data_IF_838419216992
#
_entry.id   IF_838419216992
#
_cell.length_a   1.000
_cell.length_b   1.000
_cell.length_c   1.000
_cell.angle_alpha   90.00
_cell.angle_beta   90.00
_cell.angle_gamma   90.00
#
_symmetry.space_group_name_H-M   'P 1'
#
loop_
_entity.id
_entity.type
_entity.pdbx_description
1 polymer ?
#
# COMPACT_ATOMS: atom_id res chain seq x y z
N UNK A 1 11.87 -36.23 -13.02
CA UNK A 1 12.41 -35.28 -12.49
C UNK A 1 11.75 -33.92 -11.65
N UNK A 2 12.35 -33.60 -10.41
CA UNK A 2 11.79 -32.26 -9.92
C UNK A 2 12.19 -31.15 -10.32
N UNK A 3 11.68 -30.69 -10.85
CA UNK A 3 12.10 -29.47 -11.14
C UNK A 3 12.40 -28.41 -10.35
N UNK A 4 13.64 -27.75 -10.12
CA UNK A 4 13.63 -26.58 -9.07
C UNK A 4 13.89 -24.96 -9.65
N UNK A 5 13.26 -24.27 -8.89
CA UNK A 5 13.13 -22.87 -9.38
C UNK A 5 13.76 -22.32 -8.45
N UNK A 6 14.87 -22.04 -8.30
CA UNK A 6 15.53 -20.19 -7.73
C UNK A 6 15.65 -19.32 -8.06
N UNK A 7 15.36 -18.66 -7.27
CA UNK A 7 15.38 -17.05 -7.93
C UNK A 7 16.83 -16.67 -6.72
N UNK A 8 17.20 -15.31 -7.28
CA UNK A 8 18.37 -14.63 -7.01
C UNK A 8 18.31 -14.29 -5.42
N UNK A 9 19.51 -14.54 -4.43
CA UNK A 9 18.69 -14.26 -2.84
C UNK A 9 20.03 -13.04 -2.63
N UNK A 10 19.62 -12.21 -1.73
CA UNK A 10 20.73 -11.59 -1.18
C UNK A 10 20.64 -12.04 0.76
N UNK A 11 21.72 -12.40 0.97
CA UNK A 11 21.64 -12.57 2.60
C UNK A 11 21.05 -11.75 3.56
N UNK A 12 20.26 -11.87 4.61
CA UNK A 12 20.19 -11.04 5.89
C UNK A 12 20.58 -10.69 6.58
N UNK A 13 22.20 -10.51 6.21
CA UNK A 13 23.36 -10.07 6.61
C UNK A 13 24.12 -8.72 5.66
N UNK A 14 23.12 -8.85 4.48
CA UNK A 14 23.48 -8.03 3.50
C UNK A 14 22.65 -6.44 3.43
N UNK A 15 23.07 -5.67 2.31
CA UNK A 15 22.73 -4.82 2.34
C UNK A 15 20.99 -4.90 2.08
N UNK A 16 20.65 -3.64 2.99
CA UNK A 16 18.76 -3.21 2.10
C UNK A 16 18.82 -2.54 0.94
N UNK A 17 17.73 -2.76 0.26
CA UNK A 17 17.86 -1.80 -1.01
C UNK A 17 17.70 -3.11 -2.15
N UNK A 18 17.16 -2.31 -3.45
CA UNK A 18 17.33 -3.43 -4.51
C UNK A 18 18.71 -4.10 -5.20
N UNK A 19 18.99 -4.68 -5.95
CA UNK A 19 19.79 -4.79 -6.59
C UNK A 19 21.09 -4.73 -7.48
N UNK A 20 21.98 -4.11 -7.41
CA UNK A 20 22.63 -3.23 -8.50
C UNK A 20 22.43 -3.53 -9.57
N UNK A 21 22.07 -4.77 -10.36
CA UNK A 21 21.73 -5.37 -11.55
C UNK A 21 21.28 -6.57 -11.33
N UNK A 22 20.17 -6.57 -12.72
CA UNK A 22 19.39 -7.90 -12.71
C UNK A 22 19.04 -7.78 -14.39
N UNK A 23 19.29 -9.68 -14.87
CA UNK A 23 19.13 -9.53 -16.29
C UNK A 23 17.02 -9.52 -16.77
N UNK A 24 16.70 -9.00 -17.38
CA UNK A 24 15.66 -9.38 -18.12
C UNK A 24 14.72 -10.03 -17.81
N UNK A 25 13.72 -10.00 -16.91
CA UNK A 25 12.75 -10.65 -16.42
C UNK A 25 12.89 -11.61 -15.56
N UNK A 26 14.49 -11.39 -14.56
CA UNK A 26 14.90 -12.15 -13.47
C UNK A 26 14.22 -11.55 -12.13
N UNK A 27 14.31 -12.77 -11.41
CA UNK A 27 13.68 -12.12 -9.87
C UNK A 27 14.93 -11.93 -9.10
N UNK A 28 14.47 -11.28 -7.79
CA UNK A 28 15.67 -11.24 -6.83
C UNK A 28 14.92 -11.64 -5.32
N UNK A 29 15.38 -11.92 -4.55
CA UNK A 29 14.47 -11.51 -3.22
C UNK A 29 15.86 -11.05 -1.89
N UNK A 30 16.00 -10.07 -1.60
CA UNK A 30 16.68 -9.75 -0.54
C UNK A 30 15.87 -9.63 1.03
N UNK A 31 16.82 -10.52 1.31
CA UNK A 31 16.07 -11.07 2.98
C UNK A 31 16.64 -9.83 3.93
N UNK A 32 17.39 -8.81 3.42
CA UNK A 32 18.00 -7.74 4.69
C UNK A 32 16.64 -7.12 4.89
N UNK A 33 16.08 -7.02 3.65
CA UNK A 33 14.66 -5.69 3.71
C UNK A 33 12.96 -6.54 3.60
N UNK A 34 13.47 -7.89 3.48
CA UNK A 34 12.00 -8.51 2.55
C UNK A 34 11.48 -8.55 1.33
N UNK A 35 11.99 -8.33 0.66
CA UNK A 35 11.85 -7.76 -0.59
C UNK A 35 11.88 -8.27 -1.82
N UNK A 36 11.00 -8.63 -3.01
CA UNK A 36 10.94 -9.34 -4.15
C UNK A 36 11.25 -8.03 -5.17
N UNK A 37 12.14 -8.37 -5.97
CA UNK A 37 12.70 -7.24 -6.85
C UNK A 37 12.36 -8.13 -8.10
N UNK A 38 11.80 -7.43 -9.30
CA UNK A 38 11.86 -7.49 -10.56
C UNK A 38 12.50 -6.60 -11.77
N UNK A 39 14.04 -7.73 -12.77
CA UNK A 39 14.17 -6.77 -13.73
C UNK A 39 13.83 -6.90 -14.78
N UNK A 40 13.02 -5.30 -14.75
CA UNK A 40 12.07 -4.69 -16.32
C UNK A 40 12.60 -4.69 -17.33
N UNK A 41 12.53 -4.93 -18.45
CA UNK A 41 12.99 -4.47 -19.67
C UNK A 41 13.92 -5.07 -20.14
N UNK A 42 14.57 -4.51 -20.91
CA UNK A 42 15.68 -4.66 -21.75
C UNK A 42 16.68 -3.38 -21.93
N UNK A 43 18.36 -3.27 -21.00
CA UNK A 43 18.86 -1.99 -21.93
C UNK A 43 19.56 -2.46 -23.25
N UNK A 44 19.54 -3.38 -23.76
CA UNK A 44 20.45 -3.47 -25.41
C UNK A 44 21.54 -3.99 -24.92
N UNK A 45 22.28 -4.20 -24.04
CA UNK A 45 23.44 -4.14 -23.20
C UNK A 45 23.87 -5.83 -23.61
N UNK A 46 25.35 -6.26 -23.63
CA UNK A 46 25.80 -7.40 -23.77
C UNK A 46 26.83 -7.74 -22.86
N UNK A 47 26.51 -8.95 -21.91
CA UNK A 47 25.19 -9.33 -21.36
C UNK A 47 23.90 -8.39 -21.16
N UNK A 48 23.13 -9.07 -21.31
CA UNK A 48 21.33 -8.26 -21.31
C UNK A 48 21.65 -7.97 -19.45
N UNK A 49 21.04 -6.59 -19.60
CA UNK A 49 20.45 -6.53 -18.57
C UNK A 49 19.15 -5.61 -18.26
N UNK A 50 18.45 -5.52 -16.78
CA UNK A 50 17.23 -5.12 -16.97
C UNK A 50 17.33 -3.29 -17.76
N UNK A 51 16.28 -2.61 -17.79
CA UNK A 51 16.40 -1.30 -18.02
C UNK A 51 16.23 -0.63 -16.94
N UNK A 52 14.81 -1.03 -16.19
CA UNK A 52 15.47 -1.15 -14.31
C UNK A 52 14.79 -2.31 -13.31
N UNK A 53 15.05 -1.70 -12.14
CA UNK A 53 14.78 -2.71 -11.54
C UNK A 53 13.68 -2.19 -10.64
N UNK A 54 12.31 -2.90 -10.51
CA UNK A 54 11.22 -2.76 -9.77
C UNK A 54 10.90 -3.35 -8.48
N UNK A 55 9.99 -2.94 -7.07
CA UNK A 55 9.91 -3.89 -6.46
C UNK A 55 8.60 -4.52 -6.75
N UNK A 56 8.78 -5.58 -6.69
CA UNK A 56 7.19 -6.63 -6.59
C UNK A 56 6.55 -6.23 -5.53
N UNK A 57 7.25 -6.62 -4.19
CA UNK A 57 6.60 -6.85 -2.84
C UNK A 57 7.36 -7.13 -2.16
N UNK A 58 6.66 -7.33 -0.51
CA UNK A 58 7.42 -7.50 0.50
C UNK A 58 7.27 -6.72 1.67
N UNK A 59 7.71 -6.59 2.40
CA UNK A 59 7.82 -5.38 3.73
C UNK A 59 7.39 -4.54 3.21
N UNK A 60 6.32 -3.91 4.27
CA UNK A 60 5.78 -2.48 3.65
C UNK A 60 5.12 -2.40 1.95
N UNK A 61 5.34 -3.27 1.71
CA UNK A 61 4.56 -3.81 0.20
C UNK A 61 3.06 -4.00 -0.46
N UNK A 62 3.15 -5.40 0.81
CA UNK A 62 1.69 -5.83 1.03
C UNK A 62 1.25 -6.10 2.21
N UNK A 63 0.41 -6.14 2.63
CA UNK A 63 -0.37 -6.03 3.96
C UNK A 63 -0.64 -7.56 4.43
N UNK A 64 -0.27 -8.26 5.43
CA UNK A 64 0.36 -9.72 6.08
C UNK A 64 -1.09 -9.21 6.92
N UNK A 65 -1.58 -10.74 7.55
CA UNK A 65 -2.37 -10.90 8.26
C UNK A 65 -2.03 -10.58 9.64
N UNK A 66 -0.61 -10.52 9.91
CA UNK A 66 0.03 -10.38 11.45
C UNK A 66 0.28 -8.67 11.57
N UNK A 67 0.35 -7.92 10.02
CA UNK A 67 0.48 -6.82 10.05
C UNK A 67 -0.29 -5.91 11.58
N UNK A 68 0.32 -5.61 12.55
CA UNK A 68 -0.16 -4.68 13.38
C UNK A 68 -0.21 -3.19 13.04
N UNK A 69 -1.63 -2.19 13.01
CA UNK A 69 -1.64 -1.20 12.97
C UNK A 69 -2.25 -0.47 14.39
N UNK A 70 -1.85 0.82 14.25
CA UNK A 70 -2.33 1.54 15.27
C UNK A 70 -4.11 2.07 15.13
N UNK A 71 -4.78 1.90 16.25
CA UNK A 71 -6.41 1.81 15.95
C UNK A 71 -6.85 2.73 15.70
N UNK A 72 -7.89 2.47 15.35
CA UNK A 72 -8.84 4.13 14.68
C UNK A 72 -8.20 4.37 13.51
N UNK A 73 -7.42 3.60 12.65
CA UNK A 73 -6.50 4.30 11.32
C UNK A 73 -7.30 3.68 10.18
N UNK A 74 -7.69 4.36 8.83
CA UNK A 74 -7.72 3.64 7.97
C UNK A 74 -6.73 3.82 6.66
N UNK A 75 -6.70 3.21 5.76
CA UNK A 75 -5.95 3.29 4.57
C UNK A 75 -6.23 4.06 3.80
N UNK A 76 -6.04 5.05 3.26
CA UNK A 76 -6.76 6.34 2.91
C UNK A 76 -5.34 6.89 2.00
N UNK A 77 -5.87 7.58 0.91
CA UNK A 77 -4.94 8.72 0.48
C UNK A 77 -4.83 10.32 1.19
N UNK A 78 -3.99 11.00 0.43
CA UNK A 78 -3.44 12.22 1.61
C UNK A 78 -5.11 12.81 1.71
N UNK A 79 -5.17 13.71 3.27
CA UNK A 79 -5.98 14.46 3.40
C UNK A 79 -6.39 16.07 2.50
N UNK A 80 -5.28 16.14 1.62
CA UNK A 80 -5.27 17.40 0.81
C UNK A 80 -4.20 17.57 0.11
N UNK A 81 -3.57 18.10 -0.53
CA UNK A 81 -2.57 18.36 -2.01
C UNK A 81 -3.10 17.31 -3.08
N UNK A 82 -1.33 17.09 -3.75
CA UNK A 82 -1.70 16.32 -4.84
C UNK A 82 -1.37 14.76 -4.44
N UNK A 83 -2.04 14.11 -5.60
CA UNK A 83 -2.40 12.77 -5.19
C UNK A 83 -1.15 12.02 -4.41
N UNK A 84 -1.05 11.45 -4.10
CA UNK A 84 -0.15 10.20 -3.09
C UNK A 84 -0.13 9.20 -2.91
N UNK A 85 0.47 8.17 -2.50
CA UNK A 85 0.45 6.66 -2.03
C UNK A 85 -0.28 6.81 -0.79
N UNK A 86 -1.31 5.94 -0.82
CA UNK A 86 -2.45 5.58 0.42
C UNK A 86 -1.34 5.17 1.57
N UNK A 87 -1.98 5.87 2.62
CA UNK A 87 -1.05 5.57 4.58
C UNK A 87 -2.35 5.20 5.25
N UNK A 88 -1.81 4.52 6.19
CA UNK A 88 -2.73 4.16 7.82
C UNK A 88 -2.62 5.81 8.23
N UNK A 89 -3.96 6.42 8.22
CA UNK A 89 -4.01 7.49 9.27
C UNK A 89 -5.85 7.73 10.29
N UNK A 90 -5.70 8.29 10.78
CA UNK A 90 -7.29 8.87 11.01
C UNK A 90 -7.96 9.94 10.34
N UNK A 91 -9.40 8.88 10.47
CA UNK A 91 -10.50 9.73 9.68
C UNK A 91 -11.01 11.36 9.46
N UNK A 92 -10.81 11.95 8.83
CA UNK A 92 -10.84 13.61 8.38
C UNK A 92 -12.03 13.67 8.15
N UNK A 93 -12.73 14.73 8.40
CA UNK A 93 -14.37 15.46 8.52
C UNK A 93 -14.53 15.09 6.78
N UNK A 94 -13.36 15.42 5.86
CA UNK A 94 -13.16 15.23 4.44
C UNK A 94 -13.98 13.88 3.79
N UNK A 95 -13.41 12.66 4.84
CA UNK A 95 -13.53 11.10 4.39
C UNK A 95 -14.98 10.58 4.89
N UNK A 96 -16.08 11.49 5.44
CA UNK A 96 -17.04 11.22 5.70
C UNK A 96 -18.11 11.88 4.81
N UNK A 97 -19.47 11.17 4.25
CA UNK A 97 -20.57 11.72 3.97
C UNK A 97 -20.90 12.78 5.18
N UNK A 98 -21.12 14.21 3.94
CA UNK A 98 -22.37 14.61 4.61
C UNK A 98 -23.33 14.75 5.20
N UNK A 99 -23.83 14.57 5.90
CA UNK A 99 -25.65 14.17 5.80
C UNK A 99 -26.18 13.74 5.23
N UNK A 100 -26.55 15.19 4.52
CA UNK A 100 -27.39 15.66 3.41
C UNK A 100 -26.93 14.94 2.22
N UNK A 101 -25.69 14.05 2.08
CA UNK A 101 -25.19 13.24 1.11
C UNK A 101 -25.77 11.76 1.49
N UNK A 102 -26.47 11.38 2.47
CA UNK A 102 -27.24 10.08 2.76
C UNK A 102 -28.59 10.40 2.27
N UNK A 103 -29.05 9.10 1.74
CA UNK A 103 -30.12 8.25 1.22
C UNK A 103 -31.20 8.99 2.51
N UNK A 104 -32.56 9.07 2.48
CA UNK A 104 -33.12 9.42 3.66
C UNK A 104 -33.60 7.61 4.10
N UNK A 105 -33.25 7.54 5.56
CA UNK A 105 -33.66 6.90 6.20
C UNK A 105 -34.99 5.76 5.83
N UNK A 106 -35.37 4.70 5.48
CA UNK A 106 -36.32 4.09 5.87
C UNK A 106 -37.46 3.76 7.10
N UNK A 107 -37.05 4.39 8.06
CA UNK A 107 -37.00 4.56 9.78
C UNK A 107 -36.89 5.41 10.00
N UNK A 108 -37.14 5.32 11.81
CA UNK A 108 -36.49 6.37 12.72
C UNK A 108 -34.87 6.39 12.86
N UNK A 109 -34.44 7.45 13.20
CA UNK A 109 -33.10 7.70 13.65
C UNK A 109 -33.10 7.65 14.56
N UNK A 110 -32.61 6.81 15.55
CA UNK A 110 -32.05 7.41 16.91
C UNK A 110 -31.06 7.97 17.29
N UNK A 111 -31.22 9.55 18.26
CA UNK A 111 -30.13 10.02 18.36
C UNK A 111 -29.05 9.99 19.64
N UNK A 112 -30.09 8.81 20.18
CA UNK A 112 -29.65 8.16 21.55
C UNK A 112 -29.43 9.42 22.63
N UNK A 113 -30.40 9.79 22.43
CA UNK A 113 -30.93 10.95 23.76
C UNK A 113 -29.97 12.72 23.83
N UNK A 114 -29.37 12.68 22.41
CA UNK A 114 -28.56 13.90 22.17
C UNK A 114 -29.55 14.84 21.24
N UNK A 115 -29.40 15.70 21.32
CA UNK A 115 -29.73 17.21 20.75
C UNK A 115 -29.10 17.37 19.46
N UNK A 116 -30.31 17.95 18.50
CA UNK A 116 -29.82 18.32 17.52
C UNK A 116 -29.79 20.30 17.34
N UNK A 117 -29.11 20.73 17.80
CA UNK A 117 -28.63 22.02 18.03
C UNK A 117 -28.47 23.27 16.71
N UNK A 118 -28.53 24.17 16.63
CA UNK A 118 -28.45 24.84 15.08
C UNK A 118 -29.60 24.71 14.30
N UNK A 119 -30.77 24.46 14.30
CA UNK A 119 -31.66 23.93 13.27
C UNK A 119 -31.94 25.13 12.87
N UNK A 120 -31.64 25.88 11.45
CA UNK A 120 -32.37 26.88 10.74
C UNK A 120 -33.98 26.59 11.38
N UNK A 121 -34.28 28.09 11.36
CA UNK A 121 -36.28 28.24 11.54
C UNK A 121 -36.60 28.03 10.38
N UNK A 122 -37.52 27.73 9.84
CA UNK A 122 -38.24 27.79 8.50
C UNK A 122 -38.55 29.37 8.04
#
# INVERSE_FOLDING_TARGET
>A
MSNTIRIKKRAASGSAGAPSSLSPSELAFNEADLKLYYGFGDNGSTPPSASSIITVGGSGAFFNKTDTRTANTVLSGPTSGSAAAPTFRALVAGDLLKLNEFTAPDGSVSLNSQKITNLATP
#
